data_IF_608428991439
#
_entry.id   IF_608428991439
#
_cell.length_a   1.000
_cell.length_b   1.000
_cell.length_c   1.000
_cell.angle_alpha   90.00
_cell.angle_beta   90.00
_cell.angle_gamma   90.00
#
_symmetry.space_group_name_H-M   'P 1'
#
loop_
_entity.id
_entity.type
_entity.pdbx_description
1 polymer ?
#
# COMPACT_ATOMS: atom_id res chain seq x y z
N UNK A 1 61.24 -11.24 -47.16
CA UNK A 1 60.12 -10.76 -47.29
C UNK A 1 59.21 -10.69 -46.14
N UNK A 2 58.46 -9.28 -45.95
CA UNK A 2 57.42 -9.06 -45.58
C UNK A 2 57.16 -9.11 -44.11
N UNK A 3 58.15 -7.95 -43.52
CA UNK A 3 57.13 -6.36 -42.70
C UNK A 3 55.97 -6.83 -42.80
N UNK A 4 55.33 -5.56 -41.81
CA UNK A 4 53.40 -5.66 -41.67
C UNK A 4 52.42 -7.07 -41.25
N UNK A 5 52.04 -7.02 -40.30
CA UNK A 5 51.21 -7.26 -39.87
C UNK A 5 51.40 -7.36 -38.14
N UNK A 6 51.27 -6.12 -37.97
CA UNK A 6 50.20 -4.95 -37.28
C UNK A 6 49.24 -5.50 -36.34
N UNK A 7 49.84 -5.81 -35.02
CA UNK A 7 49.76 -4.71 -33.96
C UNK A 7 48.34 -4.06 -34.23
N UNK A 8 47.04 -4.63 -34.67
CA UNK A 8 46.30 -3.93 -34.05
C UNK A 8 45.71 -4.94 -32.76
N UNK A 9 46.61 -4.58 -31.28
CA UNK A 9 45.86 -4.79 -30.64
C UNK A 9 45.14 -3.23 -30.16
N UNK A 10 43.81 -3.44 -30.45
CA UNK A 10 42.57 -2.85 -30.04
C UNK A 10 42.60 -3.08 -29.03
N UNK A 11 43.28 -1.60 -27.84
CA UNK A 11 43.37 -1.66 -26.71
C UNK A 11 42.02 -0.60 -26.20
N UNK A 12 40.47 -1.67 -26.28
CA UNK A 12 39.55 -1.40 -25.91
C UNK A 12 40.09 -0.46 -24.63
N UNK A 13 40.59 0.56 -24.21
CA UNK A 13 40.39 1.41 -23.16
C UNK A 13 39.12 1.47 -22.71
N UNK A 14 38.51 0.50 -21.66
CA UNK A 14 37.69 0.76 -20.46
C UNK A 14 38.25 2.55 -20.09
N UNK A 15 37.19 3.35 -20.73
CA UNK A 15 37.40 4.03 -19.90
C UNK A 15 36.47 4.25 -18.61
N UNK A 16 37.08 3.69 -17.62
CA UNK A 16 36.30 4.09 -15.80
C UNK A 16 35.64 5.35 -16.37
N UNK A 17 34.37 5.44 -16.34
CA UNK A 17 33.24 6.34 -15.62
C UNK A 17 33.41 6.47 -14.39
N UNK A 18 33.85 7.41 -14.23
CA UNK A 18 34.18 7.77 -12.95
C UNK A 18 32.74 8.89 -12.47
N UNK A 19 31.83 7.78 -12.01
CA UNK A 19 30.47 8.16 -11.26
C UNK A 19 30.50 9.45 -10.63
N UNK A 20 29.44 10.75 -11.49
CA UNK A 20 30.29 11.76 -11.17
C UNK A 20 28.77 12.18 -9.85
N UNK A 21 29.32 11.62 -8.52
CA UNK A 21 28.88 12.07 -7.41
C UNK A 21 28.53 13.75 -7.03
N UNK A 22 27.79 14.21 -6.41
CA UNK A 22 27.42 15.63 -6.30
C UNK A 22 28.19 15.63 -5.29
N UNK A 23 28.98 17.26 -5.05
CA UNK A 23 29.59 17.57 -4.08
C UNK A 23 29.59 17.66 -2.76
N UNK A 24 30.25 17.28 -1.61
CA UNK A 24 29.65 17.11 -0.16
C UNK A 24 30.43 18.37 0.15
N UNK A 25 29.14 19.46 -0.03
CA UNK A 25 29.53 20.56 0.62
C UNK A 25 28.72 20.93 2.28
N UNK A 26 28.23 20.00 2.47
CA UNK A 26 27.55 19.95 3.86
C UNK A 26 27.19 18.89 5.21
N UNK A 27 28.26 18.64 5.97
CA UNK A 27 27.53 17.47 6.68
C UNK A 27 26.26 17.28 6.62
N UNK A 28 25.47 17.74 6.98
CA UNK A 28 23.68 17.41 7.43
C UNK A 28 22.94 17.53 6.31
N UNK A 29 22.78 18.64 5.87
CA UNK A 29 21.82 18.60 4.62
C UNK A 29 22.46 19.37 3.32
N UNK A 30 22.55 18.30 2.50
CA UNK A 30 22.70 18.49 0.99
C UNK A 30 21.68 18.30 0.44
N UNK A 31 20.88 19.39 -0.05
CA UNK A 31 19.52 19.62 -0.94
C UNK A 31 19.64 20.08 -2.34
N UNK A 32 20.21 19.29 -3.11
CA UNK A 32 19.96 19.59 -4.60
C UNK A 32 19.27 19.81 -5.40
N UNK A 33 17.84 19.15 -5.31
CA UNK A 33 16.84 19.31 -5.34
C UNK A 33 15.75 20.47 -5.57
N UNK A 34 16.22 21.70 -4.48
CA UNK A 34 15.74 22.18 -3.66
C UNK A 34 14.15 22.19 -2.66
N UNK A 35 14.45 20.87 -2.03
CA UNK A 35 12.97 20.80 -1.61
C UNK A 35 12.70 21.51 -0.57
N UNK A 36 13.66 21.58 0.38
CA UNK A 36 13.32 22.08 1.88
C UNK A 36 13.70 23.68 1.47
N UNK A 37 12.93 24.78 2.59
CA UNK A 37 13.14 25.93 2.07
C UNK A 37 14.09 26.15 3.45
N UNK A 38 15.16 27.58 3.08
CA UNK A 38 16.27 27.69 4.24
C UNK A 38 16.14 27.19 5.81
N UNK A 39 15.12 27.68 6.26
CA UNK A 39 14.25 27.28 7.48
C UNK A 39 13.76 26.14 7.78
N UNK A 40 13.65 25.43 7.16
CA UNK A 40 13.53 23.90 7.22
C UNK A 40 14.74 23.28 7.28
N UNK A 41 15.54 23.54 6.35
CA UNK A 41 17.03 22.83 6.21
C UNK A 41 17.89 23.60 8.04
N UNK A 42 17.69 24.57 8.17
CA UNK A 42 18.16 24.77 9.35
C UNK A 42 17.61 24.07 10.55
N UNK A 43 16.56 24.38 10.51
CA UNK A 43 15.81 23.14 11.75
C UNK A 43 16.57 21.57 11.80
N UNK A 44 16.11 20.95 10.68
CA UNK A 44 16.78 19.41 9.96
C UNK A 44 18.06 19.40 10.69
N UNK A 45 19.20 20.41 10.27
CA UNK A 45 20.35 20.44 10.79
C UNK A 45 20.71 20.14 12.38
N UNK A 46 20.08 21.62 12.92
CA UNK A 46 20.13 21.40 14.32
C UNK A 46 19.57 19.89 14.90
N UNK A 47 18.53 19.61 14.11
CA UNK A 47 18.09 17.91 14.62
C UNK A 47 19.68 16.84 14.40
N UNK A 48 19.78 16.80 13.36
CA UNK A 48 21.23 16.11 13.06
C UNK A 48 22.86 16.57 13.76
N UNK A 49 22.92 18.02 14.03
CA UNK A 49 23.91 18.15 14.92
C UNK A 49 23.85 17.67 16.34
N UNK A 50 22.32 17.79 17.14
CA UNK A 50 22.41 17.24 18.37
C UNK A 50 22.48 15.73 18.26
N UNK A 51 21.90 14.98 17.63
CA UNK A 51 22.18 13.45 17.03
C UNK A 51 23.57 13.37 17.42
N UNK A 52 24.29 13.73 16.29
CA UNK A 52 25.95 13.88 16.53
C UNK A 52 26.74 14.01 18.09
N UNK A 53 26.07 15.27 18.55
CA UNK A 53 26.53 15.43 19.75
C UNK A 53 26.26 14.96 20.79
N UNK A 54 24.60 13.77 20.89
CA UNK A 54 24.19 13.15 22.13
C UNK A 54 24.87 11.75 21.93
N UNK A 55 24.51 11.39 20.55
CA UNK A 55 24.84 10.07 20.48
C UNK A 55 25.81 9.10 19.51
N UNK A 56 26.84 10.62 19.20
CA UNK A 56 27.96 10.30 18.24
C UNK A 56 27.69 9.75 16.59
N UNK A 57 26.65 9.64 16.08
CA UNK A 57 25.53 8.92 15.15
C UNK A 57 25.25 10.72 13.85
N UNK A 58 26.37 10.09 13.15
CA UNK A 58 26.48 11.08 11.89
C UNK A 58 25.06 10.44 10.80
N UNK A 59 24.13 11.55 10.39
CA UNK A 59 22.93 11.24 9.77
C UNK A 59 23.14 12.67 8.88
N UNK A 60 23.06 12.07 7.50
CA UNK A 60 23.43 13.42 6.18
C UNK A 60 21.83 13.09 5.22
N UNK A 61 21.11 14.32 5.17
CA UNK A 61 19.89 14.20 3.75
C UNK A 61 20.74 14.52 2.52
N UNK A 62 20.34 13.85 1.63
CA UNK A 62 20.99 14.61 0.21
C UNK A 62 19.37 14.24 -0.34
N UNK A 63 19.30 15.44 -0.96
CA UNK A 63 18.17 15.72 -2.17
C UNK A 63 18.53 15.37 -3.15
N UNK A 64 18.17 14.85 -5.00
CA UNK A 64 18.50 14.65 -5.72
C UNK A 64 17.10 15.37 -6.69
N UNK A 65 17.55 16.24 -8.07
CA UNK A 65 16.17 16.02 -8.91
C UNK A 65 16.16 14.56 -10.04
N UNK A 66 17.47 14.00 -10.63
CA UNK A 66 17.41 13.33 -11.01
C UNK A 66 18.43 12.44 -10.57
N UNK A 67 18.27 11.00 -10.97
CA UNK A 67 19.63 10.43 -10.95
C UNK A 67 20.79 10.35 -12.44
N UNK A 68 19.33 10.81 -13.58
CA UNK A 68 20.05 10.39 -15.14
C UNK A 68 20.72 12.14 -15.34
N UNK A 69 21.28 12.83 -14.14
CA UNK A 69 22.00 14.15 -13.89
C UNK A 69 23.47 13.74 -13.49
N UNK A 70 23.50 12.75 -12.72
CA UNK A 70 24.78 12.28 -12.53
C UNK A 70 25.02 11.08 -13.29
N UNK A 71 24.82 10.81 -14.69
CA UNK A 71 24.93 10.03 -15.60
C UNK A 71 24.77 8.24 -14.87
N UNK A 72 23.75 8.58 -14.46
CA UNK A 72 23.32 7.23 -13.48
C UNK A 72 22.12 6.80 -13.83
N UNK A 73 21.90 5.81 -14.41
CA UNK A 73 20.97 4.80 -15.68
C UNK A 73 20.51 3.66 -14.30
N UNK A 74 20.64 3.35 -13.44
CA UNK A 74 20.79 1.71 -12.90
C UNK A 74 20.03 2.02 -11.28
N UNK A 75 19.38 1.14 -10.70
CA UNK A 75 18.63 0.95 -9.33
C UNK A 75 19.28 1.76 -8.61
N UNK A 76 18.30 2.47 -7.59
CA UNK A 76 19.00 3.73 -6.43
C UNK A 76 19.99 3.10 -5.86
N UNK A 77 20.48 1.88 -5.27
CA UNK A 77 21.07 1.06 -4.53
C UNK A 77 22.45 1.69 -4.39
N UNK A 78 23.03 0.73 -5.92
CA UNK A 78 24.10 1.23 -5.95
C UNK A 78 24.83 2.21 -6.01
N UNK A 79 23.89 3.20 -6.50
CA UNK A 79 23.56 4.64 -6.31
C UNK A 79 24.20 4.76 -5.11
N UNK A 80 23.54 4.83 -4.21
CA UNK A 80 23.57 5.78 -3.03
C UNK A 80 24.78 4.99 -2.01
N UNK A 81 24.84 3.69 -1.69
CA UNK A 81 26.03 2.82 -1.39
C UNK A 81 27.21 3.36 -1.77
N UNK A 82 27.64 4.05 -3.21
CA UNK A 82 28.57 4.36 -4.20
C UNK A 82 28.91 5.78 -3.10
N UNK A 83 27.73 6.23 -3.05
CA UNK A 83 27.74 7.66 -2.36
C UNK A 83 27.92 8.03 -1.15
N UNK A 84 27.59 7.14 -0.49
CA UNK A 84 27.68 7.12 1.25
C UNK A 84 28.90 6.96 1.32
N UNK A 85 29.56 6.02 0.75
CA UNK A 85 31.12 5.01 0.53
C UNK A 85 31.90 6.62 0.43
N UNK A 86 31.41 7.05 -0.59
CA UNK A 86 32.65 8.32 -1.62
C UNK A 86 32.65 9.31 -0.72
N UNK A 87 31.63 9.95 0.23
CA UNK A 87 31.27 10.75 1.29
C UNK A 87 31.94 10.65 2.53
N UNK A 88 32.43 9.35 2.73
CA UNK A 88 32.66 8.55 4.09
C UNK A 88 32.08 8.93 5.03
N UNK A 89 30.20 8.43 5.13
CA UNK A 89 29.43 9.07 6.25
C UNK A 89 29.29 8.34 7.41
N UNK A 90 29.89 8.41 8.67
CA UNK A 90 30.08 8.54 9.75
C UNK A 90 30.98 7.84 10.20
N UNK A 91 31.34 7.40 11.26
CA UNK A 91 33.13 7.46 11.90
C UNK A 91 33.90 6.31 11.35
N UNK A 92 34.68 6.20 11.08
CA UNK A 92 35.78 4.83 9.81
C UNK A 92 35.79 3.56 11.22
N UNK A 93 35.57 4.11 12.01
CA UNK A 93 35.76 3.08 12.68
C UNK A 93 34.70 2.08 13.93
N UNK A 94 33.58 3.20 13.57
CA UNK A 94 32.23 2.53 14.34
C UNK A 94 31.36 2.12 12.96
N UNK A 95 31.60 2.54 12.15
CA UNK A 95 30.79 2.30 10.97
C UNK A 95 29.26 2.89 10.80
N UNK A 96 29.01 3.68 11.62
CA UNK A 96 27.90 4.18 12.32
C UNK A 96 27.22 5.41 11.38
N UNK A 97 27.74 6.16 10.40
CA UNK A 97 26.72 6.48 9.48
C UNK A 97 25.02 6.16 9.06
N UNK A 98 24.25 7.18 8.78
CA UNK A 98 23.19 7.33 8.45
C UNK A 98 23.18 7.99 6.90
N UNK A 99 22.39 7.93 5.94
CA UNK A 99 22.34 8.69 4.47
C UNK A 99 21.05 8.51 4.15
N UNK A 100 20.23 9.45 4.13
CA UNK A 100 19.04 9.43 3.73
C UNK A 100 18.84 10.09 2.03
N UNK A 101 18.81 9.42 1.28
CA UNK A 101 18.98 9.84 -0.53
C UNK A 101 17.31 9.94 -1.01
N UNK A 102 16.81 11.05 -1.55
CA UNK A 102 15.66 11.37 -1.86
C UNK A 102 15.89 11.64 -3.50
N UNK A 103 15.30 11.24 -4.17
CA UNK A 103 15.52 11.67 -5.87
C UNK A 103 14.20 11.94 -6.46
N UNK A 104 13.88 13.02 -6.61
CA UNK A 104 12.34 13.56 -6.31
C UNK A 104 11.96 12.72 -7.97
N UNK A 105 12.42 13.32 -8.88
CA UNK A 105 11.75 13.23 -9.92
C UNK A 105 11.64 11.82 -10.76
N UNK A 106 12.56 10.94 -10.45
CA UNK A 106 12.85 9.43 -10.37
C UNK A 106 11.73 8.60 -9.64
N UNK A 107 11.28 9.35 -8.72
CA UNK A 107 10.13 8.94 -7.20
C UNK A 107 10.89 7.63 -6.37
N UNK A 108 11.86 8.07 -6.33
CA UNK A 108 12.86 6.62 -5.64
C UNK A 108 13.88 7.39 -4.54
N UNK A 109 14.05 7.09 -3.59
CA UNK A 109 14.79 6.95 -2.20
C UNK A 109 15.43 5.85 -1.18
N UNK A 110 16.43 5.88 -0.86
CA UNK A 110 17.03 4.77 0.26
C UNK A 110 17.29 5.61 1.18
N UNK A 111 16.99 5.07 2.25
CA UNK A 111 18.02 4.91 3.74
C UNK A 111 19.24 4.03 3.77
N UNK A 112 20.54 4.44 3.10
CA UNK A 112 21.74 4.06 3.66
C UNK A 112 21.75 3.66 5.23
N UNK A 113 22.57 3.31 5.86
CA UNK A 113 22.89 2.97 7.02
C UNK A 113 24.34 2.22 7.07
N UNK A 114 25.47 2.77 8.12
CA UNK A 114 26.58 2.03 8.35
C UNK A 114 26.57 0.70 8.70
N UNK A 115 27.62 -0.51 8.31
CA UNK A 115 28.01 -1.52 8.86
C UNK A 115 27.70 -1.57 10.23
N UNK A 116 28.23 -0.67 10.52
CA UNK A 116 28.11 -1.05 12.57
C UNK A 116 27.04 -1.10 13.11
N UNK A 117 25.97 -0.85 11.96
CA UNK A 117 24.59 -1.63 12.55
C UNK A 117 24.20 -2.55 11.48
N UNK A 118 24.54 -3.93 11.80
CA UNK A 118 24.33 -4.70 10.64
C UNK A 118 23.12 -4.65 10.05
N UNK A 119 22.70 -6.10 9.09
CA UNK A 119 21.01 -6.33 8.40
C UNK A 119 19.97 -5.63 9.39
N UNK A 120 20.01 -6.30 10.70
CA UNK A 120 18.78 -5.46 11.81
C UNK A 120 18.21 -4.63 11.40
N UNK A 121 18.83 -3.32 10.90
CA UNK A 121 18.24 -1.79 10.66
C UNK A 121 17.25 -1.77 9.25
N UNK A 122 17.50 -3.15 8.40
CA UNK A 122 16.85 -3.24 6.86
C UNK A 122 15.24 -2.82 7.23
N UNK A 123 14.68 -3.71 8.20
CA UNK A 123 13.61 -4.05 8.17
C UNK A 123 13.02 -2.57 9.45
N UNK A 124 13.14 -2.49 10.32
CA UNK A 124 13.15 -0.45 10.44
C UNK A 124 12.89 0.21 9.85
N UNK A 125 14.15 0.98 9.05
CA UNK A 125 14.46 1.74 7.99
C UNK A 125 13.35 1.64 6.71
N UNK A 126 12.84 0.10 6.52
CA UNK A 126 12.07 -0.10 5.65
C UNK A 126 10.94 0.17 6.40
N UNK A 127 10.32 -0.53 7.52
CA UNK A 127 9.03 0.63 8.25
C UNK A 127 9.10 1.84 8.16
N UNK A 128 10.08 2.56 8.14
CA UNK A 128 9.59 3.99 7.95
C UNK A 128 9.81 4.74 6.75
N UNK A 129 10.64 4.18 5.89
CA UNK A 129 9.89 4.01 4.52
C UNK A 129 8.43 4.36 4.09
N UNK A 130 8.22 3.07 4.53
CA UNK A 130 6.87 2.36 4.34
C UNK A 130 5.45 3.39 4.80
N UNK A 131 6.16 3.54 6.16
CA UNK A 131 4.80 4.35 7.00
C UNK A 131 4.67 5.36 7.00
N UNK A 132 6.10 5.99 7.01
CA UNK A 132 5.88 7.33 7.52
C UNK A 132 6.39 8.22 6.21
N UNK A 133 7.01 7.67 5.70
CA UNK A 133 7.89 8.53 4.52
C UNK A 133 7.34 9.06 3.05
N UNK A 134 7.19 7.46 2.29
CA UNK A 134 6.02 7.21 0.97
C UNK A 134 4.78 7.64 1.50
N UNK A 135 3.89 7.59 2.39
CA UNK A 135 2.87 8.50 2.66
C UNK A 135 2.49 9.69 2.09
N UNK A 136 3.28 10.27 2.91
CA UNK A 136 3.90 12.34 2.58
C UNK A 136 3.69 12.64 1.50
N UNK A 137 4.48 11.55 0.34
CA UNK A 137 5.53 11.65 -0.62
C UNK A 137 4.41 11.90 -2.08
N UNK A 138 3.08 10.86 -1.82
CA UNK A 138 2.45 10.53 -2.34
C UNK A 138 1.13 12.09 -2.76
N UNK A 139 1.44 12.18 -1.50
CA UNK A 139 0.58 13.90 -1.62
C UNK A 139 1.55 14.50 -2.00
N UNK A 140 2.61 14.29 -2.14
CA UNK A 140 3.69 15.85 -2.15
C UNK A 140 3.98 16.72 -1.24
N UNK A 141 3.88 15.91 -0.40
CA UNK A 141 4.54 16.32 0.81
C UNK A 141 5.37 15.79 1.44
N UNK A 142 7.11 16.67 -0.11
CA UNK A 142 8.02 15.86 0.42
C UNK A 142 8.76 16.89 1.65
N UNK A 143 8.66 17.35 2.48
CA UNK A 143 9.01 18.55 3.70
C UNK A 143 8.30 17.43 4.45
N UNK A 144 7.46 17.11 4.60
CA UNK A 144 7.11 16.53 6.22
C UNK A 144 7.64 15.14 6.57
N UNK A 145 7.42 14.64 4.73
CA UNK A 145 7.94 13.26 4.69
C UNK A 145 9.34 12.65 5.04
N UNK A 146 10.59 13.88 5.05
CA UNK A 146 11.57 13.83 4.76
C UNK A 146 11.54 14.30 6.89
N UNK A 147 11.12 15.31 6.98
CA UNK A 147 11.41 15.74 8.37
C UNK A 147 10.75 14.79 9.26
N UNK A 148 9.50 13.59 9.31
CA UNK A 148 8.92 12.96 9.91
C UNK A 148 9.84 11.78 9.62
N UNK A 149 10.35 11.41 8.70
CA UNK A 149 11.04 10.34 7.71
C UNK A 149 12.22 10.00 8.97
N UNK A 150 13.56 11.39 9.07
CA UNK A 150 14.60 11.49 10.07
C UNK A 150 14.06 11.38 11.11
N UNK A 151 13.18 12.13 11.58
CA UNK A 151 12.56 11.95 13.27
C UNK A 151 12.69 10.34 13.42
N UNK A 152 11.49 9.48 13.06
CA UNK A 152 11.56 8.44 13.09
C UNK A 152 12.69 7.20 12.48
N UNK A 153 13.81 7.59 11.93
CA UNK A 153 14.54 7.06 11.18
C UNK A 153 15.68 7.11 13.19
N UNK A 154 15.84 8.20 13.62
CA UNK A 154 16.75 8.30 14.52
C UNK A 154 16.05 7.58 15.64
N UNK A 155 14.83 7.19 15.62
CA UNK A 155 14.03 7.20 16.95
C UNK A 155 14.19 4.94 16.83
N UNK A 156 14.32 4.66 15.21
CA UNK A 156 14.93 3.32 15.24
C UNK A 156 16.00 2.86 15.52
N UNK A 157 17.21 3.92 15.31
CA UNK A 157 18.63 4.03 15.45
C UNK A 157 18.78 4.01 17.29
N UNK A 158 18.41 5.14 17.94
CA UNK A 158 18.86 5.39 19.11
C UNK A 158 17.54 5.01 20.64
N UNK A 159 16.45 4.66 20.26
CA UNK A 159 15.54 4.71 21.03
C UNK A 159 14.60 5.71 21.15
N UNK A 160 15.13 6.76 20.58
CA UNK A 160 14.26 8.36 21.76
C UNK A 160 14.44 8.70 20.36
N UNK A 161 13.11 9.77 20.46
CA UNK A 161 13.09 10.80 19.48
C UNK A 161 14.03 12.14 19.50
N UNK A 162 14.30 13.03 18.55
CA UNK A 162 15.15 14.19 18.95
C UNK A 162 14.39 14.98 19.53
N UNK A 163 15.30 15.98 20.04
CA UNK A 163 14.98 16.55 21.51
C UNK A 163 14.93 15.58 22.82
N UNK A 164 14.84 14.30 23.16
CA UNK A 164 13.94 14.01 24.24
C UNK A 164 15.67 13.01 24.80
N UNK A 165 16.61 13.25 24.54
CA UNK A 165 17.80 12.58 24.28
C UNK A 165 18.39 12.53 26.16
N UNK A 166 17.77 13.54 26.56
CA UNK A 166 18.30 14.16 28.19
C UNK A 166 16.76 13.94 29.15
N UNK A 167 15.75 13.72 28.63
CA UNK A 167 14.73 13.70 28.66
C UNK A 167 14.56 11.81 30.21
N UNK A 168 13.85 12.52 31.24
CA UNK A 168 13.87 11.07 31.97
C UNK A 168 12.86 9.90 31.51
N UNK A 169 13.22 8.34 31.68
CA UNK A 169 11.93 7.67 30.64
C UNK A 169 10.87 7.68 30.67
N UNK A 170 10.05 8.51 31.79
CA UNK A 170 8.44 8.55 31.87
C UNK A 170 7.90 9.49 30.52
N UNK A 171 8.90 10.38 30.60
CA UNK A 171 8.31 10.96 30.20
C UNK A 171 8.84 10.82 28.04
N UNK A 172 9.53 9.96 27.98
CA UNK A 172 9.37 9.25 26.64
C UNK A 172 8.47 8.27 26.52
N UNK A 173 8.01 7.35 27.61
CA UNK A 173 7.09 6.48 27.62
C UNK A 173 5.80 6.96 27.17
N UNK A 174 5.66 8.25 27.94
CA UNK A 174 4.39 8.77 28.26
C UNK A 174 4.02 9.58 26.79
N UNK A 175 4.93 10.06 26.26
CA UNK A 175 5.11 11.05 24.57
C UNK A 175 4.68 9.76 23.81
N UNK A 176 5.13 8.97 23.83
CA UNK A 176 5.14 7.70 23.03
C UNK A 176 3.81 7.00 22.63
N UNK A 177 2.89 6.67 24.04
CA UNK A 177 1.77 6.23 24.27
C UNK A 177 0.85 7.41 23.66
N UNK A 178 0.91 8.57 23.99
CA UNK A 178 0.26 9.73 23.30
C UNK A 178 -0.08 9.78 21.85
N UNK A 179 1.56 9.49 20.93
CA UNK A 179 1.52 9.66 19.72
C UNK A 179 0.89 7.96 19.35
N UNK A 180 0.71 7.23 19.50
CA UNK A 180 0.38 5.63 19.46
C UNK A 180 -1.48 6.35 19.47
N UNK A 181 -1.46 6.74 20.52
CA UNK A 181 -3.16 6.96 20.61
C UNK A 181 -3.90 8.07 19.51
N UNK A 182 -2.89 8.74 19.23
CA UNK A 182 -3.06 9.74 18.35
C UNK A 182 -3.38 9.09 17.01
N UNK A 183 -2.16 7.99 16.38
CA UNK A 183 -2.09 7.70 15.08
C UNK A 183 -3.21 6.64 15.01
N UNK A 184 -3.49 6.09 15.81
CA UNK A 184 -4.63 4.59 15.97
C UNK A 184 -6.17 5.19 16.66
N UNK A 185 -6.80 6.54 17.42
CA UNK A 185 -7.41 6.59 17.45
C UNK A 185 -8.63 6.71 16.25
N UNK A 186 -7.96 7.62 15.32
CA UNK A 186 -9.08 8.01 14.20
C UNK A 186 -9.79 6.08 13.35
N UNK A 187 -8.97 5.25 13.30
CA UNK A 187 -9.16 3.86 13.25
C UNK A 187 -10.50 3.42 14.13
N UNK A 188 -10.69 3.30 15.28
CA UNK A 188 -11.24 2.81 16.51
C UNK A 188 -12.37 3.69 16.21
N UNK A 189 -12.50 5.04 16.13
CA UNK A 189 -13.97 5.81 15.85
C UNK A 189 -15.05 5.33 14.36
N UNK A 190 -14.05 5.07 13.48
CA UNK A 190 -14.21 4.34 12.15
C UNK A 190 -14.99 2.75 12.46
N UNK A 191 -14.23 2.07 12.87
CA UNK A 191 -15.43 0.54 13.68
C UNK A 191 -16.46 1.19 14.65
N UNK A 192 -16.21 2.02 16.06
CA UNK A 192 -17.64 2.56 16.55
C UNK A 192 -18.91 2.79 15.46
N UNK A 193 -18.42 3.75 14.91
CA UNK A 193 -19.00 4.25 13.56
C UNK A 193 -20.06 3.26 12.66
N UNK A 194 -19.22 2.12 12.05
CA UNK A 194 -19.77 0.97 11.70
C UNK A 194 -20.70 0.25 12.40
N UNK A 195 -20.23 -0.09 13.84
CA UNK A 195 -21.03 -0.61 14.45
C UNK A 195 -22.59 0.23 14.43
N UNK A 196 -21.99 1.28 15.49
CA UNK A 196 -23.31 2.32 14.99
C UNK A 196 -24.66 2.23 14.04
N UNK A 197 -23.86 2.32 12.42
CA UNK A 197 -24.79 2.11 11.56
C UNK A 197 -24.99 1.17 10.91
N UNK A 198 -24.63 -0.37 11.54
CA UNK A 198 -24.82 -1.94 11.23
C UNK A 198 -26.08 -1.73 12.36
N UNK A 199 -26.32 -1.11 13.62
CA UNK A 199 -27.37 -1.91 14.68
C UNK A 199 -28.29 -0.61 14.07
N UNK A 200 -27.89 0.84 13.63
CA UNK A 200 -29.13 1.63 13.13
C UNK A 200 -29.69 1.20 12.47
N UNK A 201 -29.16 0.24 11.00
CA UNK A 201 -30.01 -0.22 9.70
C UNK A 201 -31.06 -2.00 10.53
N UNK A 202 -30.05 -2.27 11.66
CA UNK A 202 -31.23 -4.16 12.01
C UNK A 202 -32.16 -2.65 12.75
N UNK A 203 -32.12 -2.03 13.42
CA UNK A 203 -33.45 -1.42 14.56
C UNK A 203 -34.09 -0.95 13.12
N UNK A 204 -33.70 0.14 12.20
CA UNK A 204 -34.91 0.39 11.07
C UNK A 204 -35.57 -0.89 10.51
N UNK A 205 -34.78 -2.05 9.82
CA UNK A 205 -34.89 -3.15 9.69
C UNK A 205 -36.32 -4.41 10.19
N UNK A 206 -36.50 -3.90 11.38
CA UNK A 206 -37.24 -4.26 12.11
C UNK A 206 -38.33 -3.18 12.65
N UNK A 207 -38.29 -1.53 12.80
CA UNK A 207 -39.52 -1.03 13.07
C UNK A 207 -40.85 -1.03 12.24
N UNK A 208 -41.66 -0.90 13.51
CA UNK A 208 -43.58 -1.48 12.64
C UNK A 208 -43.13 -1.11 11.48
N UNK A 209 -44.75 -1.02 10.72
CA UNK A 209 -44.78 -1.08 10.01
C UNK A 209 -46.84 -1.18 9.69
N UNK A 210 -47.64 0.18 9.17
CA UNK A 210 -49.24 0.35 8.74
C UNK A 210 -49.50 -0.58 7.55
N UNK A 211 -50.69 -2.15 7.48
CA UNK A 211 -50.63 -2.30 5.90
C UNK A 211 -50.84 -0.69 5.72
N UNK A 212 -50.66 -1.28 3.84
CA UNK A 212 -51.01 -0.80 3.25
C UNK A 212 -52.54 -0.59 2.79
N UNK A 213 -53.67 -1.81 3.36
CA UNK A 213 -54.91 -2.12 3.03
C UNK A 213 -55.88 -1.30 4.25
N UNK A 214 -55.40 -1.75 5.52
CA UNK A 214 -56.20 -1.07 6.58
C UNK A 214 -55.51 -0.52 7.03
N UNK A 215 -54.49 0.20 7.18
CA UNK A 215 -53.53 0.67 7.99
C UNK A 215 -52.88 0.09 9.47
N UNK A 216 -53.81 -1.56 9.65
CA UNK A 216 -53.63 -1.80 10.73
C UNK A 216 -51.43 -2.29 10.82
N UNK A 217 -51.61 -2.38 12.29
CA UNK A 217 -49.86 -2.91 12.26
C UNK A 217 -49.61 -3.94 11.97
N UNK A 218 -48.42 -3.87 11.25
CA UNK A 218 -48.24 -5.61 10.97
C UNK A 218 -46.91 -6.27 11.75
N UNK A 219 -47.38 -7.32 11.45
CA UNK A 219 -45.87 -8.36 12.59
C UNK A 219 -45.12 -8.75 11.48
N UNK A 220 -44.20 -8.47 12.31
CA UNK A 220 -42.96 -9.47 11.16
C UNK A 220 -42.54 -10.69 11.14
N UNK A 221 -42.46 -11.93 10.43
CA UNK A 221 -42.50 -12.71 10.74
C UNK A 221 -40.84 -13.14 10.64
N UNK A 222 -41.36 -14.23 11.54
CA UNK A 222 -39.36 -15.12 11.65
C UNK A 222 -39.16 -15.81 10.07
N UNK A 223 -37.82 -15.75 10.32
CA UNK A 223 -37.12 -16.54 8.88
C UNK A 223 -37.45 -17.70 8.61
N UNK A 224 -38.53 -18.76 9.26
CA UNK A 224 -38.97 -19.62 9.41
C UNK A 224 -40.73 -19.78 9.11
N UNK A 225 -40.83 -18.74 9.51
CA UNK A 225 -42.32 -18.54 9.20
C UNK A 225 -42.46 -17.43 7.69
N UNK A 226 -42.02 -16.73 7.71
CA UNK A 226 -41.89 -16.07 6.13
C UNK A 226 -41.86 -16.89 4.94
N UNK A 227 -40.88 -18.19 5.02
CA UNK A 227 -41.02 -18.71 4.04
C UNK A 227 -42.49 -19.39 3.47
N UNK A 228 -43.86 -19.75 4.30
CA UNK A 228 -44.72 -19.90 3.88
C UNK A 228 -45.59 -18.70 2.97
N UNK A 229 -45.20 -17.94 3.26
CA UNK A 229 -46.06 -16.45 1.94
C UNK A 229 -44.64 -16.00 1.07
N UNK A 230 -43.66 -17.10 0.39
CA UNK A 230 -42.41 -16.83 -0.49
C UNK A 230 -42.75 -17.79 -1.77
N UNK A 231 -42.60 -17.19 -2.67
CA UNK A 231 -42.54 -17.77 -3.77
C UNK A 231 -41.66 -18.75 -4.41
N UNK A 232 -41.40 -20.16 -4.78
CA UNK A 232 -40.41 -20.44 -5.21
C UNK A 232 -39.35 -20.08 -5.93
N UNK A 233 -39.17 -18.97 -6.55
CA UNK A 233 -37.66 -18.55 -7.11
C UNK A 233 -37.27 -17.40 -5.84
N UNK A 234 -38.06 -16.96 -4.82
CA UNK A 234 -37.72 -16.08 -3.43
C UNK A 234 -36.85 -16.82 -2.49
N UNK A 235 -37.57 -18.44 -2.38
CA UNK A 235 -36.81 -19.24 -1.39
C UNK A 235 -35.46 -19.56 -1.98
N UNK A 236 -35.40 -19.45 -3.72
CA UNK A 236 -34.62 -20.57 -4.17
C UNK A 236 -33.13 -18.93 -3.87
N UNK A 237 -33.81 -17.85 -4.15
CA UNK A 237 -32.16 -16.70 -4.02
C UNK A 237 -32.02 -16.85 -2.71
N UNK A 238 -33.06 -17.12 -1.44
CA UNK A 238 -32.21 -17.03 0.05
C UNK A 238 -31.57 -18.77 0.22
N UNK A 239 -32.21 -19.62 -0.20
CA UNK A 239 -31.32 -20.69 -0.36
C UNK A 239 -29.82 -21.01 -0.82
N UNK A 240 -29.83 -20.08 -1.87
CA UNK A 240 -28.45 -19.41 -2.41
C UNK A 240 -27.32 -18.51 -1.58
N UNK A 241 -28.13 -17.54 -0.54
CA UNK A 241 -27.86 -16.38 -0.31
C UNK A 241 -27.87 -15.25 -1.18
N UNK A 242 -28.40 -15.01 -2.05
CA UNK A 242 -28.48 -14.09 -3.55
C UNK A 242 -29.00 -12.75 -3.12
N UNK A 243 -30.22 -12.87 -2.68
CA UNK A 243 -31.29 -12.02 -1.56
C UNK A 243 -31.76 -12.57 -0.17
N UNK A 244 -32.35 -12.42 0.98
CA UNK A 244 -33.07 -12.36 1.76
C UNK A 244 -34.29 -11.71 1.86
N UNK A 245 -35.79 -12.06 2.39
CA UNK A 245 -36.94 -11.86 2.12
C UNK A 245 -37.31 -11.48 3.68
N UNK A 246 -38.01 -9.90 3.41
CA UNK A 246 -38.33 -9.49 4.79
C UNK A 246 -40.05 -10.12 4.74
N UNK A 247 -40.77 -10.66 5.37
CA UNK A 247 -42.33 -11.00 5.70
C UNK A 247 -42.85 -10.20 6.70
N UNK A 248 -43.96 -9.15 6.24
CA UNK A 248 -44.56 -8.56 7.41
C UNK A 248 -45.89 -9.13 7.01
N UNK A 249 -46.60 -9.45 8.21
CA UNK A 249 -48.35 -9.43 7.65
C UNK A 249 -49.29 -8.89 8.49
N UNK A 250 -50.25 -8.68 7.89
CA UNK A 250 -51.71 -7.83 8.43
C UNK A 250 -51.90 -9.35 9.59
N UNK A 251 -52.49 -8.71 10.57
CA UNK A 251 -53.55 -10.19 11.30
C UNK A 251 -54.92 -9.39 10.80
N UNK A 252 -55.16 -8.26 10.29
CA UNK A 252 -56.59 -8.27 10.42
C UNK A 252 -57.65 -8.42 8.91
N UNK A 253 -56.16 -8.40 7.76
CA UNK A 253 -56.92 -8.68 6.86
C UNK A 253 -55.95 -9.72 5.86
N UNK A 254 -55.00 -10.37 6.50
CA UNK A 254 -54.00 -11.45 6.10
C UNK A 254 -53.09 -10.97 4.61
N UNK A 255 -52.70 -9.82 4.76
CA UNK A 255 -52.33 -9.28 3.62
C UNK A 255 -50.48 -9.07 3.84
N UNK A 256 -49.85 -10.22 3.32
CA UNK A 256 -48.57 -10.46 3.22
C UNK A 256 -47.86 -9.40 2.73
N UNK A 257 -46.80 -8.48 2.90
CA UNK A 257 -46.12 -7.46 2.30
C UNK A 257 -44.34 -8.27 2.31
N UNK A 258 -44.23 -8.09 1.25
CA UNK A 258 -42.85 -9.00 1.31
C UNK A 258 -41.69 -8.29 0.70
N UNK A 259 -40.44 -7.82 1.18
CA UNK A 259 -39.71 -7.03 0.90
C UNK A 259 -38.11 -7.81 0.45
N UNK A 260 -37.65 -7.79 -0.85
CA UNK A 260 -36.90 -8.27 -1.13
C UNK A 260 -35.26 -7.57 -0.72
N UNK A 261 -34.43 -7.80 -0.47
CA UNK A 261 -32.80 -7.61 0.36
C UNK A 261 -32.09 -7.91 -0.57
N UNK A 262 -31.55 -7.14 -1.31
CA UNK A 262 -30.29 -7.71 -1.98
C UNK A 262 -28.79 -7.61 -1.12
N UNK A 263 -28.51 -9.02 -1.20
CA UNK A 263 -26.77 -9.28 -0.53
C UNK A 263 -25.73 -8.05 -1.59
N UNK A 264 -24.84 -7.82 -1.09
CA UNK A 264 -23.90 -7.10 -1.33
C UNK A 264 -22.94 -7.78 -2.44
N UNK A 265 -22.47 -8.99 -2.37
CA UNK A 265 -21.62 -10.03 -2.48
C UNK A 265 -22.24 -10.84 -3.27
N UNK A 266 -22.25 -11.80 -4.14
CA UNK A 266 -23.10 -12.85 -4.67
C UNK A 266 -22.09 -13.09 -5.67
N UNK A 267 -21.99 -14.54 -6.15
CA UNK A 267 -21.73 -14.96 -7.39
C UNK A 267 -22.76 -15.10 -8.53
N UNK A 268 -23.71 -15.10 -8.22
CA UNK A 268 -24.99 -15.04 -8.72
C UNK A 268 -25.79 -14.12 -9.70
N UNK A 269 -25.85 -14.39 -10.97
CA UNK A 269 -26.43 -13.26 -11.40
C UNK A 269 -28.14 -13.65 -11.74
N UNK A 270 -28.80 -12.56 -12.73
CA UNK A 270 -30.01 -12.25 -12.35
C UNK A 270 -30.15 -13.75 -14.33
N UNK A 271 -30.97 -14.34 -13.89
CA UNK A 271 -31.75 -15.76 -14.97
C UNK A 271 -32.79 -14.66 -15.92
N UNK A 272 -32.34 -14.75 -17.28
CA UNK A 272 -33.22 -14.19 -18.22
C UNK A 272 -34.69 -14.54 -18.36
N UNK A 273 -34.76 -16.09 -18.19
CA UNK A 273 -35.99 -17.05 -17.96
C UNK A 273 -36.97 -16.73 -17.10
N UNK A 274 -36.30 -16.89 -15.70
CA UNK A 274 -37.60 -16.56 -14.49
C UNK A 274 -36.63 -15.60 -13.57
N UNK A 275 -36.19 -14.51 -14.04
CA UNK A 275 -35.94 -13.02 -13.41
C UNK A 275 -35.31 -13.33 -12.09
N UNK A 276 -35.13 -14.23 -11.46
CA UNK A 276 -34.56 -14.29 -10.37
C UNK A 276 -32.74 -14.76 -10.18
N UNK A 277 -32.15 -14.04 -9.14
CA UNK A 277 -31.22 -14.24 -8.82
C UNK A 277 -30.48 -15.74 -8.74
N UNK A 278 -30.44 -16.00 -9.71
CA UNK A 278 -30.31 -17.90 -8.90
C UNK A 278 -29.42 -18.31 -10.30
N UNK A 279 -28.68 -17.70 -11.36
CA UNK A 279 -27.84 -17.88 -12.75
C UNK A 279 -26.62 -18.33 -12.05
N UNK A 280 -25.53 -18.96 -11.76
CA UNK A 280 -24.78 -19.40 -11.48
C UNK A 280 -23.71 -19.00 -13.15
N UNK A 281 -22.31 -19.03 -13.10
CA UNK A 281 -21.33 -18.51 -14.21
C UNK A 281 -20.03 -19.25 -13.81
N UNK A 282 -19.95 -20.43 -14.71
CA UNK A 282 -18.78 -21.53 -14.33
C UNK A 282 -17.81 -21.15 -15.70
N UNK A 283 -16.59 -20.74 -15.57
CA UNK A 283 -15.85 -20.04 -16.83
C UNK A 283 -15.44 -21.06 -17.10
N UNK A 284 -14.86 -21.59 -17.91
CA UNK A 284 -13.59 -22.76 -18.75
C UNK A 284 -13.06 -21.54 -19.68
N UNK A 285 -11.71 -21.88 -19.20
CA UNK A 285 -10.54 -20.84 -20.34
C UNK A 285 -10.65 -21.81 -21.27
N UNK A 286 -10.83 -21.80 -22.50
CA UNK A 286 -10.45 -22.35 -23.62
C UNK A 286 -9.22 -22.66 -24.31
N UNK A 287 -8.69 -20.83 -24.47
CA UNK A 287 -7.65 -20.23 -25.39
C UNK A 287 -7.10 -19.49 -24.40
N UNK A 288 -6.23 -19.76 -23.51
CA UNK A 288 -5.20 -18.21 -22.76
C UNK A 288 -4.74 -17.24 -23.70
N UNK A 289 -5.38 -16.23 -23.23
CA UNK A 289 -5.08 -14.27 -23.73
C UNK A 289 -3.23 -14.83 -23.43
N UNK A 290 -2.84 -13.86 -24.49
CA UNK A 290 -1.02 -13.35 -24.73
C UNK A 290 -1.28 -11.59 -24.92
N UNK A 291 -0.24 -11.40 -24.55
CA UNK A 291 0.17 -10.23 -25.37
C UNK A 291 -0.26 -9.52 -26.34
N UNK A 292 0.11 -10.67 -27.25
CA UNK A 292 -0.02 -10.40 -29.05
C UNK A 292 -1.33 -11.06 -29.17
N UNK A 293 -1.89 -12.25 -28.99
CA UNK A 293 -3.33 -12.66 -28.95
C UNK A 293 -4.07 -12.36 -28.03
N UNK A 294 -5.34 -12.42 -28.37
CA UNK A 294 -7.05 -12.65 -27.46
C UNK A 294 -6.89 -13.61 -26.96
N UNK A 295 -7.79 -14.40 -26.31
CA UNK A 295 -8.24 -15.87 -25.73
C UNK A 295 -9.70 -15.73 -25.61
N UNK A 296 -9.85 -17.02 -25.68
CA UNK A 296 -11.09 -17.61 -26.05
C UNK A 296 -11.67 -18.49 -24.24
N UNK A 297 -12.70 -18.12 -23.92
CA UNK A 297 -13.23 -18.73 -22.41
C UNK A 297 -14.64 -19.29 -23.24
N UNK A 298 -15.13 -19.93 -22.55
CA UNK A 298 -16.67 -20.71 -22.48
C UNK A 298 -17.23 -20.41 -21.28
N UNK A 299 -18.41 -19.56 -21.08
CA UNK A 299 -19.23 -19.21 -19.63
C UNK A 299 -20.30 -20.36 -20.11
N UNK A 300 -20.42 -21.30 -18.67
CA UNK A 300 -21.32 -21.95 -18.82
C UNK A 300 -22.35 -21.64 -17.61
N UNK A 301 -23.59 -21.45 -18.20
CA UNK A 301 -24.64 -20.39 -17.30
C UNK A 301 -25.53 -22.08 -16.91
N UNK A 302 -26.32 -21.67 -15.79
CA UNK A 302 -26.72 -22.67 -14.71
C UNK A 302 -27.72 -21.96 -13.89
N UNK A 303 -29.22 -22.32 -14.39
CA UNK A 303 -30.22 -22.05 -12.97
C UNK A 303 -30.71 -22.44 -12.17
N UNK A 304 -30.26 -22.54 -10.92
CA UNK A 304 -30.77 -23.28 -9.58
C UNK A 304 -32.37 -22.97 -9.66
N UNK A 305 -32.85 -22.41 -9.83
CA UNK A 305 -35.23 -21.91 -9.87
C UNK A 305 -35.49 -22.98 -11.00
N UNK A 306 -35.28 -22.68 -12.00
CA UNK A 306 -35.93 -22.94 -13.64
C UNK A 306 -35.47 -24.10 -14.43
N UNK A 307 -33.73 -24.73 -13.92
CA UNK A 307 -33.39 -25.24 -14.28
C UNK A 307 -32.59 -24.94 -15.68
N UNK A 308 -33.02 -23.90 -16.38
CA UNK A 308 -32.04 -23.32 -17.29
C UNK A 308 -30.47 -23.44 -17.52
N UNK A 309 -30.23 -24.03 -18.64
CA UNK A 309 -28.55 -23.74 -18.91
C UNK A 309 -28.30 -23.72 -20.69
N UNK A 310 -27.14 -23.31 -20.49
CA UNK A 310 -27.12 -22.44 -21.93
C UNK A 310 -25.20 -22.55 -21.54
N UNK A 311 -24.62 -22.01 -22.99
CA UNK A 311 -23.01 -21.92 -22.97
C UNK A 311 -22.72 -21.24 -23.71
N UNK A 312 -22.22 -20.19 -23.50
CA UNK A 312 -21.60 -18.80 -24.52
C UNK A 312 -19.99 -18.31 -24.51
N UNK A 313 -19.56 -18.51 -25.72
CA UNK A 313 -17.96 -17.92 -25.76
C UNK A 313 -17.93 -16.80 -25.88
N UNK A 314 -16.94 -16.14 -24.96
CA UNK A 314 -16.63 -15.37 -25.29
C UNK A 314 -14.76 -14.87 -25.40
N UNK A 315 -14.45 -13.68 -26.12
CA UNK A 315 -13.04 -13.46 -26.59
C UNK A 315 -12.78 -12.74 -25.17
N UNK A 316 -11.33 -13.39 -24.67
CA UNK A 316 -11.03 -12.57 -23.82
C UNK A 316 -9.78 -11.58 -24.34
N UNK A 317 -9.86 -10.11 -23.51
CA UNK A 317 -8.91 -9.46 -23.89
C UNK A 317 -7.80 -9.54 -23.99
N UNK A 318 -6.76 -9.29 -24.72
CA UNK A 318 -5.30 -9.07 -24.79
C UNK A 318 -4.62 -9.15 -23.52
N UNK A 319 -3.32 -9.50 -23.21
CA UNK A 319 -2.88 -9.06 -21.57
C UNK A 319 -2.49 -7.85 -22.25
N UNK A 320 -3.19 -6.29 -21.69
CA UNK A 320 -2.12 -5.49 -21.56
C UNK A 320 -1.12 -5.61 -20.52
N UNK A 321 -0.16 -4.99 -20.45
CA UNK A 321 0.76 -4.28 -19.73
C UNK A 321 0.31 -3.10 -19.31
N UNK A 322 -0.44 -3.43 -18.24
CA UNK A 322 -1.01 -2.23 -17.36
C UNK A 322 0.18 -2.23 -16.39
N UNK A 323 0.74 -0.68 -16.31
CA UNK A 323 1.38 -0.10 -15.32
C UNK A 323 0.16 0.29 -14.37
N UNK A 324 0.06 -0.47 -13.28
CA UNK A 324 -0.87 -0.20 -11.94
C UNK A 324 -0.85 -1.47 -11.05
N UNK A 325 0.27 -1.41 -10.09
CA UNK A 325 -0.01 -1.36 -8.93
C UNK A 325 -0.52 -2.77 -8.28
N UNK A 326 -0.08 -3.59 -8.11
CA UNK A 326 -0.46 -4.69 -7.36
C UNK A 326 0.66 -5.52 -6.93
N UNK A 327 1.29 -5.33 -5.54
CA UNK A 327 1.87 -5.85 -4.81
C UNK A 327 2.76 -7.05 -5.25
N UNK A 328 3.65 -6.35 -5.15
CA UNK A 328 5.66 -7.32 -5.48
C UNK A 328 5.89 -7.82 -3.96
N UNK A 329 5.08 -9.27 -3.82
CA UNK A 329 5.83 -10.14 -3.17
C UNK A 329 7.50 -10.38 -3.32
N UNK A 330 8.27 -9.95 -2.45
CA UNK A 330 9.22 -10.50 -2.51
C UNK A 330 9.97 -11.19 -3.42
N UNK A 331 11.43 -10.52 -4.04
CA UNK A 331 12.79 -10.82 -4.60
C UNK A 331 13.85 -10.00 -4.42
N UNK A 332 14.61 -10.78 -3.43
CA UNK A 332 15.95 -10.29 -2.42
C UNK A 332 16.77 -10.14 -3.94
N UNK A 333 17.29 -9.27 -4.81
CA UNK A 333 18.46 -9.65 -5.09
C UNK A 333 19.74 -9.12 -4.11
N UNK A 334 20.10 -9.76 -3.75
CA UNK A 334 21.27 -9.64 -2.46
C UNK A 334 22.53 -9.43 -3.37
N UNK A 335 23.13 -7.69 -3.59
CA UNK A 335 24.07 -7.44 -3.10
C UNK A 335 25.29 -7.70 -2.46
N UNK A 336 25.77 -8.18 -2.12
CA UNK A 336 27.11 -7.80 -0.93
C UNK A 336 27.35 -6.68 -0.52
N UNK A 337 26.83 -5.90 -0.28
CA UNK A 337 27.68 -4.78 0.47
C UNK A 337 26.91 -5.11 2.05
N UNK A 338 28.63 -4.49 3.03
CA UNK A 338 28.33 -4.82 4.09
C UNK A 338 27.60 -4.08 4.85
N UNK A 339 26.91 -3.27 4.77
CA UNK A 339 26.54 -2.30 5.47
C UNK A 339 24.37 -2.57 4.89
N UNK A 340 23.91 -1.87 5.79
CA UNK A 340 22.50 -2.05 5.43
C UNK A 340 21.65 -0.94 5.29
N UNK A 341 20.32 -1.15 4.56
CA UNK A 341 19.75 0.05 3.61
C UNK A 341 18.18 -0.59 3.43
N UNK A 342 17.41 0.82 3.12
CA UNK A 342 16.04 0.03 3.03
C UNK A 342 15.60 1.19 1.46
N UNK A 343 14.88 0.45 0.33
CA UNK A 343 14.09 1.53 -0.31
C UNK A 343 12.72 1.76 -0.31
N UNK A 344 13.18 2.88 -1.29
CA UNK A 344 11.08 3.54 -1.49
C UNK A 344 10.77 3.59 -3.20
N UNK A 345 9.90 3.47 -3.52
CA UNK A 345 9.35 4.44 -4.39
C UNK A 345 8.11 4.63 -4.33
N UNK A 346 7.52 5.96 -4.84
CA UNK A 346 6.22 6.15 -5.03
C UNK A 346 5.50 6.95 -6.00
#
# INVERSE_FOLDING_TARGET
MRILLSFLFLVWANIAQAQNYPSYSDLYVNDFAAILSPQEADRLRATLEELREKRGVEFTLVTLKSLADHAYDGPIEPFATGLFNAWGVGDATRNDGVMMLVVRDDRVMRIEVGSGYGTEMNGPMQRVIDHTILPEFRDGDYVNGILSGVDEAIYEITGVYPGDYDAPRYQIVAKQGLRQVKRYWPLSLAGVGAFLFAAWRFLRRRAPRRCPNDGTWMIWLSETDDDAHLIKGQLAEERLKTADYDVWLCPACDNAHVIRRKKWFTSYSRCPRCDFHTLKTDTTTLESATRQSTGRARDDFSCAQCGESWSATRTLPRITSSRSSSSSSGGFGGGSSSGGGASGRW
#
